data_IF_090319173561
#
_entry.id   IF_090319173561
#
_cell.length_a   1.000
_cell.length_b   1.000
_cell.length_c   1.000
_cell.angle_alpha   90.00
_cell.angle_beta   90.00
_cell.angle_gamma   90.00
#
_symmetry.space_group_name_H-M   'P 1'
#
loop_
_entity.id
_entity.type
_entity.pdbx_description
1 polymer ?
#
# COMPACT_ATOMS: atom_id res chain seq x y z
N UNK A 1 60.54 57.84 -8.13
CA UNK A 1 60.24 56.24 -7.68
C UNK A 1 59.19 56.33 -7.13
N UNK A 2 58.17 55.75 -7.69
CA UNK A 2 57.88 54.40 -7.25
C UNK A 2 56.81 54.14 -6.22
N UNK A 3 55.34 53.89 -6.42
CA UNK A 3 54.82 53.40 -5.32
C UNK A 3 54.39 53.38 -3.96
N UNK A 4 53.09 53.17 -3.78
CA UNK A 4 51.68 52.04 -3.45
C UNK A 4 50.52 52.57 -3.81
N UNK A 5 49.88 52.25 -4.42
CA UNK A 5 47.93 52.35 -4.25
C UNK A 5 47.85 50.80 -4.80
N UNK A 6 47.62 50.67 -3.30
CA UNK A 6 47.17 48.85 -3.14
C UNK A 6 45.89 48.80 -2.06
N UNK A 7 45.71 49.51 -1.32
CA UNK A 7 44.94 48.95 -0.27
C UNK A 7 43.28 49.02 -0.82
N UNK A 8 42.94 50.04 -2.09
CA UNK A 8 41.22 49.82 -2.08
C UNK A 8 40.82 48.64 -3.11
N UNK A 9 41.54 48.01 -3.56
CA UNK A 9 40.95 46.41 -4.06
C UNK A 9 40.26 45.49 -3.65
N UNK A 10 40.77 45.31 -2.12
CA UNK A 10 40.38 43.77 -1.91
C UNK A 10 38.94 44.26 -0.31
N UNK A 11 38.51 44.97 -0.75
CA UNK A 11 37.19 45.05 0.02
C UNK A 11 35.88 45.12 -0.75
N UNK A 12 35.92 44.81 -1.98
CA UNK A 12 34.58 45.02 -3.05
C UNK A 12 34.51 43.36 -3.48
N UNK A 13 35.60 42.67 -3.45
CA UNK A 13 35.22 40.98 -3.73
C UNK A 13 34.62 40.10 -2.57
N UNK A 14 35.05 40.91 -1.51
CA UNK A 14 34.34 39.93 0.16
C UNK A 14 32.48 40.03 0.35
N UNK A 15 31.91 41.51 -0.40
CA UNK A 15 30.71 41.44 -0.28
C UNK A 15 29.89 41.00 -0.96
N UNK A 16 30.47 40.71 -2.63
CA UNK A 16 29.75 39.89 -3.73
C UNK A 16 29.80 38.41 -3.37
N UNK A 17 30.65 38.21 -2.92
CA UNK A 17 30.74 36.14 -2.54
C UNK A 17 29.50 36.03 -1.56
N UNK A 18 29.09 36.99 -0.72
CA UNK A 18 28.47 36.29 0.47
C UNK A 18 27.22 36.68 0.20
N UNK A 19 26.79 37.41 -1.20
CA UNK A 19 25.44 38.31 -1.33
C UNK A 19 24.93 37.15 -2.43
N UNK A 20 25.67 36.58 -3.00
CA UNK A 20 25.40 35.20 -4.01
C UNK A 20 25.13 33.68 -3.15
N UNK A 21 25.91 33.94 -2.15
CA UNK A 21 25.50 32.59 -1.32
C UNK A 21 24.47 32.38 -0.31
N UNK A 22 24.07 33.69 0.01
CA UNK A 22 22.41 33.90 0.57
C UNK A 22 21.22 33.84 -0.48
N UNK A 23 21.47 34.65 -1.58
CA UNK A 23 20.60 34.53 -2.88
C UNK A 23 20.60 32.62 -3.62
N UNK A 24 21.64 31.67 -3.62
CA UNK A 24 21.44 30.47 -4.01
C UNK A 24 20.87 29.67 -2.63
N UNK A 25 20.85 30.51 -1.38
CA UNK A 25 20.39 29.61 -0.61
C UNK A 25 18.49 29.81 0.10
N UNK A 26 18.17 30.84 -1.01
CA UNK A 26 16.94 31.36 -1.35
C UNK A 26 15.89 31.02 -2.01
N UNK A 27 16.60 30.39 -3.39
CA UNK A 27 16.23 30.21 -5.03
C UNK A 27 16.21 28.37 -4.55
N UNK A 28 15.26 28.02 -4.07
CA UNK A 28 14.77 26.43 -4.63
C UNK A 28 14.43 25.94 -3.16
N UNK A 29 13.85 26.20 -1.97
CA UNK A 29 12.93 25.00 -1.34
C UNK A 29 11.36 25.48 -1.74
N UNK A 30 11.18 25.29 -2.75
CA UNK A 30 9.51 24.87 -3.22
C UNK A 30 9.23 24.08 -2.05
N UNK A 31 8.86 24.13 -1.09
CA UNK A 31 8.34 23.17 -0.15
C UNK A 31 6.82 22.41 -1.00
N UNK A 32 7.42 21.44 -1.68
CA UNK A 32 6.15 20.83 -2.50
C UNK A 32 5.48 20.35 -1.28
N UNK A 33 4.34 20.46 -1.69
CA UNK A 33 3.03 19.72 -0.97
C UNK A 33 2.62 18.53 -1.06
N UNK A 34 3.07 18.10 -0.12
CA UNK A 34 2.92 16.63 -0.22
C UNK A 34 1.98 15.73 -1.22
N UNK A 35 1.76 15.49 -1.77
CA UNK A 35 0.46 14.41 -2.18
C UNK A 35 -0.65 13.91 -1.87
N UNK A 36 -2.04 13.76 -2.25
CA UNK A 36 -2.67 13.08 -0.54
C UNK A 36 -2.06 11.59 -0.57
N UNK A 37 -2.70 11.38 0.76
CA UNK A 37 -2.03 9.96 1.29
C UNK A 37 -2.81 8.94 0.03
N UNK A 38 -2.23 7.60 0.03
CA UNK A 38 -2.84 6.79 -0.76
C UNK A 38 -4.18 6.61 -0.35
N UNK A 39 -5.09 6.03 -0.79
CA UNK A 39 -6.76 5.43 -0.54
C UNK A 39 -6.56 4.31 -0.21
N UNK A 40 -6.53 4.01 1.50
CA UNK A 40 -7.12 2.58 2.09
C UNK A 40 -7.77 1.67 1.12
N UNK A 41 -7.65 0.71 0.87
CA UNK A 41 -8.07 -0.37 -0.22
C UNK A 41 -8.51 -1.44 0.88
N UNK A 42 -7.91 -1.16 2.33
CA UNK A 42 -8.53 -2.78 3.14
C UNK A 42 -8.40 -4.08 2.00
N UNK A 43 -9.34 -5.20 2.81
CA UNK A 43 -9.52 -6.36 2.11
C UNK A 43 -9.80 -6.11 0.55
N UNK A 44 -10.28 -5.27 0.38
CA UNK A 44 -10.48 -4.61 -1.44
C UNK A 44 -8.69 -4.74 -2.02
N UNK A 45 -8.38 -4.44 -1.32
CA UNK A 45 -6.67 -4.14 -2.31
C UNK A 45 -6.25 -5.81 -2.84
N UNK A 46 -7.07 -7.14 -2.40
CA UNK A 46 -6.32 -8.41 -2.53
C UNK A 46 -7.11 -8.48 -4.00
N UNK A 47 -8.18 -8.01 -4.47
CA UNK A 47 -9.11 -8.52 -5.51
C UNK A 47 -8.91 -7.59 -7.01
N UNK A 48 -8.65 -8.12 -8.31
CA UNK A 48 -8.71 -7.17 -9.24
C UNK A 48 -9.48 -7.20 -9.79
N UNK A 49 -10.59 -7.92 -9.91
CA UNK A 49 -12.08 -7.90 -10.07
C UNK A 49 -13.14 -7.97 -8.86
N UNK A 50 -14.23 -7.05 -8.72
CA UNK A 50 -14.95 -6.85 -7.41
C UNK A 50 -16.61 -6.31 -8.19
N UNK A 51 -16.86 -6.89 -8.35
CA UNK A 51 -18.70 -6.37 -8.67
C UNK A 51 -19.39 -6.72 -7.43
N UNK A 52 -21.05 -6.19 -7.93
CA UNK A 52 -22.26 -5.83 -6.84
C UNK A 52 -23.08 -7.21 -7.53
N UNK A 53 -23.87 -6.05 -8.19
CA UNK A 53 -25.29 -6.95 -9.02
C UNK A 53 -25.02 -6.53 -10.38
N UNK A 54 -25.64 -7.49 -11.53
CA UNK A 54 -26.17 -8.90 -10.90
C UNK A 54 -24.83 -9.59 -11.24
N UNK A 55 -24.18 -9.57 -12.11
CA UNK A 55 -23.20 -10.74 -11.88
C UNK A 55 -21.52 -10.53 -12.37
N UNK A 56 -20.34 -11.29 -12.91
CA UNK A 56 -19.66 -10.17 -13.79
C UNK A 56 -19.52 -11.45 -14.68
N UNK A 57 -19.26 -10.84 -16.02
CA UNK A 57 -19.38 -11.65 -17.13
C UNK A 57 -18.52 -11.29 -18.40
N UNK A 58 -18.12 -12.59 -18.29
CA UNK A 58 -16.56 -12.27 -19.40
C UNK A 58 -16.78 -13.16 -20.49
N UNK A 59 -16.21 -12.60 -21.52
CA UNK A 59 -15.95 -13.15 -22.90
C UNK A 59 -15.26 -13.33 -23.95
N UNK A 60 -14.49 -14.48 -24.13
CA UNK A 60 -13.09 -14.45 -24.54
C UNK A 60 -12.10 -14.85 -23.17
N UNK A 61 -11.00 -14.88 -24.08
CA UNK A 61 -9.88 -15.83 -23.09
C UNK A 61 -9.14 -14.31 -22.47
N UNK A 62 -9.99 -13.52 -21.21
CA UNK A 62 -9.67 -12.75 -20.31
C UNK A 62 -8.64 -13.23 -19.18
N UNK A 63 -7.29 -12.51 -18.83
CA UNK A 63 -6.53 -12.98 -17.56
C UNK A 63 -6.96 -11.87 -16.68
N UNK A 64 -7.30 -12.46 -15.25
CA UNK A 64 -7.72 -11.64 -14.29
C UNK A 64 -6.12 -12.49 -13.09
N UNK A 65 -5.38 -11.50 -13.02
CA UNK A 65 -4.51 -12.03 -12.46
C UNK A 65 -4.16 -10.69 -10.67
N UNK A 66 -4.95 -11.88 -9.60
CA UNK A 66 -5.49 -11.20 -8.34
C UNK A 66 -6.85 -12.19 -8.74
N UNK A 67 -7.19 -12.06 -6.91
CA UNK A 67 -9.15 -12.27 -6.60
C UNK A 67 -9.69 -11.34 -7.40
N UNK A 68 -11.11 -13.02 -7.71
CA UNK A 68 -12.09 -12.48 -7.89
C UNK A 68 -13.39 -11.97 -7.46
N UNK A 69 -14.17 -11.34 -7.04
CA UNK A 69 -15.03 -11.37 -6.51
C UNK A 69 -16.50 -10.35 -6.62
N UNK A 70 -17.50 -11.10 -5.88
CA UNK A 70 -19.18 -10.51 -6.51
C UNK A 70 -19.96 -11.03 -5.13
N UNK A 71 -20.28 -9.41 -4.81
CA UNK A 71 -21.65 -9.83 -3.33
C UNK A 71 -22.31 -8.84 -3.38
N UNK A 72 -23.86 -8.55 -3.25
CA UNK A 72 -23.91 -9.62 -2.69
C UNK A 72 -24.75 -11.05 -3.91
N UNK A 73 -24.40 -10.51 -5.04
CA UNK A 73 -24.24 -11.38 -6.17
C UNK A 73 -23.42 -12.60 -6.37
N UNK A 74 -23.96 -13.71 -6.83
CA UNK A 74 -22.90 -14.77 -6.79
C UNK A 74 -22.31 -15.37 -8.11
N UNK A 75 -23.28 -14.43 -9.26
CA UNK A 75 -23.53 -14.97 -10.12
C UNK A 75 -21.89 -14.42 -11.28
N UNK A 76 -21.04 -15.88 -12.00
CA UNK A 76 -19.80 -15.35 -12.36
C UNK A 76 -19.77 -16.13 -13.61
N UNK A 77 -19.71 -15.75 -14.97
CA UNK A 77 -19.74 -16.21 -16.07
C UNK A 77 -18.72 -16.16 -17.19
N UNK A 78 -18.37 -17.16 -17.94
CA UNK A 78 -17.21 -16.39 -18.82
C UNK A 78 -15.64 -17.02 -18.56
N UNK A 79 -15.82 -17.91 -17.15
CA UNK A 79 -14.47 -18.21 -16.82
C UNK A 79 -14.71 -19.54 -16.42
N UNK A 80 -14.26 -20.82 -17.76
CA UNK A 80 -13.70 -20.49 -18.56
C UNK A 80 -14.73 -19.90 -19.88
N UNK A 81 -14.12 -19.12 -20.94
CA UNK A 81 -12.76 -19.36 -21.46
C UNK A 81 -11.83 -18.62 -20.77
N UNK A 82 -12.24 -17.27 -19.97
CA UNK A 82 -11.46 -16.68 -19.28
C UNK A 82 -10.93 -17.25 -18.21
N UNK A 83 -9.73 -16.83 -17.53
CA UNK A 83 -9.07 -17.53 -16.47
C UNK A 83 -8.40 -16.08 -15.18
N UNK A 84 -8.96 -17.08 -14.19
CA UNK A 84 -8.45 -15.97 -13.11
C UNK A 84 -6.94 -16.89 -12.06
N UNK A 85 -6.52 -15.83 -12.21
CA UNK A 85 -4.72 -16.60 -11.25
C UNK A 85 -4.79 -15.80 -10.21
N UNK A 86 -5.87 -16.80 -9.10
CA UNK A 86 -6.34 -15.91 -8.03
C UNK A 86 -7.52 -16.96 -7.70
N UNK A 87 -8.45 -16.67 -6.48
CA UNK A 87 -9.45 -17.05 -6.23
C UNK A 87 -10.84 -16.33 -6.53
N UNK A 88 -12.11 -17.14 -7.00
CA UNK A 88 -13.06 -16.46 -7.17
C UNK A 88 -13.82 -16.96 -6.12
N UNK A 89 -14.20 -15.24 -5.19
CA UNK A 89 -15.19 -15.09 -3.92
C UNK A 89 -16.29 -14.84 -4.33
N UNK A 90 -17.04 -15.66 -4.43
CA UNK A 90 -19.03 -15.78 -4.79
C UNK A 90 -19.89 -15.52 -3.91
N UNK A 91 -20.34 -14.67 -3.57
CA UNK A 91 -21.65 -14.06 -2.17
C UNK A 91 -20.73 -15.01 -0.97
N UNK A 92 -19.74 -14.90 -0.57
CA UNK A 92 -19.10 -14.98 0.81
C UNK A 92 -18.66 -13.87 1.43
N UNK A 93 -18.36 -14.85 2.77
CA UNK A 93 -17.76 -13.40 3.81
C UNK A 93 -16.36 -12.54 3.25
N UNK A 94 -15.68 -13.18 2.83
CA UNK A 94 -14.45 -12.23 1.96
C UNK A 94 -15.20 -11.26 1.05
N UNK A 95 -15.44 -11.62 0.29
CA UNK A 95 -16.32 -10.47 -1.02
C UNK A 95 -16.72 -9.89 0.07
N UNK A 96 -17.54 -10.17 0.54
CA UNK A 96 -18.79 -9.17 1.62
C UNK A 96 -17.72 -8.02 2.48
N UNK A 97 -16.56 -8.47 3.05
CA UNK A 97 -15.92 -7.75 3.75
C UNK A 97 -15.05 -6.20 2.35
N UNK A 98 -14.97 -7.14 1.12
CA UNK A 98 -14.24 -6.43 0.43
C UNK A 98 -15.47 -5.75 -0.17
N UNK A 99 -16.35 -5.51 0.06
CA UNK A 99 -17.04 -4.28 -0.51
C UNK A 99 -17.62 -3.59 0.52
N UNK A 100 -17.69 -4.00 2.13
CA UNK A 100 -17.20 -3.03 3.14
C UNK A 100 -16.30 -2.00 3.19
N UNK A 101 -15.04 -2.49 2.76
CA UNK A 101 -13.45 -2.05 2.38
C UNK A 101 -13.63 -0.56 1.66
N UNK A 102 -14.38 -1.57 0.30
CA UNK A 102 -14.19 -0.82 -0.83
C UNK A 102 -15.19 0.75 -0.66
N UNK A 103 -16.27 0.46 0.13
CA UNK A 103 -17.24 1.52 0.07
C UNK A 103 -16.74 2.66 0.94
N UNK A 104 -16.00 1.94 2.28
CA UNK A 104 -14.67 2.79 3.14
C UNK A 104 -13.78 3.53 2.14
N UNK A 105 -13.29 2.44 1.21
CA UNK A 105 -11.98 3.48 0.33
C UNK A 105 -12.64 4.65 -0.50
N UNK A 106 -13.53 4.40 -1.35
CA UNK A 106 -14.50 5.28 -2.12
C UNK A 106 -14.90 6.39 -1.37
N UNK A 107 -15.74 6.37 -0.41
CA UNK A 107 -15.58 7.07 0.66
C UNK A 107 -14.64 8.72 1.20
N UNK A 108 -13.48 8.14 1.10
CA UNK A 108 -12.23 8.27 1.22
C UNK A 108 -11.77 9.28 0.10
N UNK A 109 -11.78 8.64 -0.99
CA UNK A 109 -11.74 8.92 -2.31
C UNK A 109 -12.59 10.29 -2.59
N UNK A 110 -13.43 10.04 -2.40
CA UNK A 110 -14.25 11.11 -2.79
C UNK A 110 -14.30 12.88 -2.04
N UNK A 111 -13.93 12.30 -0.43
CA UNK A 111 -13.63 13.12 0.54
C UNK A 111 -12.33 14.17 -0.01
N UNK A 112 -11.28 13.66 -0.46
CA UNK A 112 -10.35 14.40 -0.96
C UNK A 112 -10.24 15.63 -1.13
N UNK A 113 -9.75 16.77 -0.83
CA UNK A 113 -9.43 18.53 -1.25
C UNK A 113 -8.84 18.18 -2.68
N UNK A 114 -9.64 18.88 -3.64
CA UNK A 114 -9.36 18.78 -4.62
C UNK A 114 -7.78 20.00 -5.16
N UNK A 115 -7.11 19.13 -6.20
CA UNK A 115 -6.13 20.22 -6.43
C UNK A 115 -6.55 20.84 -7.39
N UNK A 116 -6.69 20.62 -8.62
CA UNK A 116 -7.39 21.13 -10.01
C UNK A 116 -8.58 20.29 -10.43
N UNK A 117 -9.23 21.45 -11.15
CA UNK A 117 -10.08 20.49 -12.15
C UNK A 117 -10.29 20.14 -13.64
N UNK A 118 -10.45 18.93 -14.29
CA UNK A 118 -10.01 18.36 -15.73
C UNK A 118 -10.98 17.30 -15.96
N UNK A 119 -11.68 17.91 -17.09
CA UNK A 119 -13.21 17.05 -17.38
C UNK A 119 -12.32 16.41 -18.83
N UNK A 120 -11.54 16.80 -19.48
CA UNK A 120 -10.69 16.14 -20.49
C UNK A 120 -9.12 15.62 -20.23
N UNK A 121 -9.01 14.71 -20.06
CA UNK A 121 -7.09 14.15 -19.46
C UNK A 121 -6.29 13.58 -20.60
N UNK A 122 -6.86 13.79 -21.83
CA UNK A 122 -5.69 13.76 -23.35
C UNK A 122 -4.59 14.46 -23.04
N UNK A 123 -3.68 14.54 -23.52
CA UNK A 123 -2.36 14.96 -24.04
C UNK A 123 -1.89 15.65 -22.73
N UNK A 124 -2.48 15.33 -21.48
CA UNK A 124 -1.92 15.99 -19.97
C UNK A 124 -0.75 15.29 -19.18
N UNK A 125 0.21 16.29 -18.72
CA UNK A 125 0.86 15.55 -17.60
C UNK A 125 0.35 15.99 -16.53
N UNK A 126 0.58 15.06 -15.60
CA UNK A 126 0.01 15.20 -14.20
C UNK A 126 0.70 14.80 -13.14
N UNK A 127 1.02 15.45 -12.41
CA UNK A 127 1.84 15.26 -11.05
C UNK A 127 1.03 14.71 -9.82
N UNK A 128 1.43 14.12 -8.97
CA UNK A 128 0.78 13.75 -7.47
C UNK A 128 -0.22 15.04 -7.26
N UNK A 129 -1.27 14.71 -6.96
CA UNK A 129 -2.75 15.54 -6.89
C UNK A 129 -4.12 14.26 -6.88
N UNK A 130 -5.25 15.42 -6.35
CA UNK A 130 -6.23 15.28 -6.60
C UNK A 130 -7.28 15.91 -7.81
N UNK A 131 -7.94 15.29 -8.65
CA UNK A 131 -8.49 15.69 -9.70
C UNK A 131 -9.65 15.31 -10.31
N UNK A 132 -10.43 16.73 -10.05
CA UNK A 132 -11.84 16.86 -9.95
C UNK A 132 -12.37 16.68 -11.52
N UNK A 133 -13.19 16.26 -11.95
CA UNK A 133 -14.00 16.53 -13.38
C UNK A 133 -14.83 17.88 -13.82
N UNK A 134 -15.12 18.54 -12.49
CA UNK A 134 -16.10 19.73 -12.99
C UNK A 134 -17.42 19.44 -13.00
N UNK A 135 -18.20 18.05 -12.42
CA UNK A 135 -19.46 17.92 -13.07
C UNK A 135 -19.54 17.38 -14.30
N UNK A 136 -19.08 16.89 -14.88
CA UNK A 136 -18.72 16.34 -16.47
C UNK A 136 -18.12 15.03 -16.40
N UNK A 137 -18.56 14.18 -17.62
CA UNK A 137 -17.96 12.92 -17.79
C UNK A 137 -16.57 13.10 -17.84
N UNK A 138 -15.56 12.45 -17.20
CA UNK A 138 -14.02 12.25 -17.18
C UNK A 138 -13.75 11.58 -18.40
N UNK A 139 -13.00 12.20 -19.50
CA UNK A 139 -12.95 12.19 -20.42
C UNK A 139 -11.62 11.42 -21.22
N UNK A 140 -10.79 10.37 -21.16
CA UNK A 140 -9.42 10.15 -21.73
C UNK A 140 -9.44 9.68 -23.04
N UNK A 141 -8.98 10.69 -24.11
CA UNK A 141 -8.51 10.73 -25.50
C UNK A 141 -7.42 10.71 -25.57
N UNK A 142 -6.59 9.37 -26.14
CA UNK A 142 -4.35 10.28 -26.66
C UNK A 142 -4.36 9.08 -25.43
N UNK A 143 -2.98 10.06 -24.90
CA UNK A 143 -1.86 9.71 -23.90
C UNK A 143 -2.69 10.59 -22.26
N UNK A 144 -3.09 10.06 -21.40
CA UNK A 144 -2.44 10.67 -20.09
C UNK A 144 -1.41 10.08 -19.79
N UNK A 145 -0.59 11.44 -19.01
CA UNK A 145 0.88 10.92 -18.73
C UNK A 145 1.11 11.75 -16.68
N UNK A 146 1.41 10.35 -15.96
CA UNK A 146 1.81 10.73 -14.86
C UNK A 146 2.68 10.64 -14.25
N UNK A 147 3.46 11.92 -14.00
CA UNK A 147 4.90 12.15 -13.75
C UNK A 147 5.19 12.00 -12.00
N UNK A 148 5.53 10.89 -11.99
CA UNK A 148 5.87 10.93 -10.46
C UNK A 148 7.43 11.53 -9.93
N UNK A 149 7.63 12.86 -10.94
CA UNK A 149 8.95 13.54 -10.33
C UNK A 149 10.31 13.56 -9.49
N UNK A 150 10.44 12.01 -10.02
CA UNK A 150 11.23 10.65 -8.92
C UNK A 150 10.46 10.43 -7.83
N UNK A 151 9.28 11.08 -7.60
CA UNK A 151 9.09 10.28 -6.03
C UNK A 151 8.10 9.18 -6.01
N UNK A 152 8.74 7.87 -5.65
CA UNK A 152 7.39 6.61 -6.00
C UNK A 152 6.42 6.82 -5.30
N UNK A 153 6.48 7.58 -4.29
CA UNK A 153 5.38 7.28 -3.36
C UNK A 153 4.05 8.70 -4.05
N UNK A 154 4.67 9.62 -4.92
CA UNK A 154 3.61 9.68 -5.77
C UNK A 154 2.21 9.38 -5.91
N UNK A 155 0.63 9.99 -5.57
CA UNK A 155 -0.57 9.55 -5.62
C UNK A 155 -1.30 10.59 -6.59
N UNK A 156 -2.36 9.59 -7.40
CA UNK A 156 -3.24 9.99 -7.96
C UNK A 156 -4.72 10.09 -7.65
N UNK A 157 -5.53 11.03 -7.45
CA UNK A 157 -6.83 10.25 -6.79
C UNK A 157 -7.75 11.03 -8.40
N UNK A 158 -8.79 11.07 -9.14
CA UNK A 158 -9.29 11.49 -10.15
C UNK A 158 -10.61 11.03 -9.22
N UNK A 159 -11.24 12.52 -9.01
CA UNK A 159 -13.00 12.44 -8.47
C UNK A 159 -14.01 12.59 -9.96
N UNK A 160 -14.29 11.47 -10.47
CA UNK A 160 -14.95 11.58 -11.83
C UNK A 160 -16.79 11.61 -11.10
N UNK A 161 -17.03 13.03 -10.90
CA UNK A 161 -18.14 13.49 -10.70
C UNK A 161 -19.81 13.09 -11.69
N UNK A 162 -19.34 12.17 -13.15
CA UNK A 162 -19.96 11.36 -13.80
C UNK A 162 -19.63 10.47 -13.98
N UNK A 163 -19.81 9.80 -15.00
CA UNK A 163 -18.80 8.34 -15.92
C UNK A 163 -17.38 8.77 -16.19
N UNK A 164 -16.53 7.57 -15.87
CA UNK A 164 -15.19 7.63 -16.52
C UNK A 164 -15.23 6.87 -18.01
N UNK A 165 -15.34 7.65 -19.27
CA UNK A 165 -15.15 7.07 -20.52
C UNK A 165 -13.50 7.26 -21.13
N UNK A 166 -13.36 6.40 -21.63
CA UNK A 166 -11.81 6.35 -22.33
C UNK A 166 -12.05 5.27 -23.94
N UNK A 167 -11.08 6.67 -25.10
CA UNK A 167 -11.79 6.42 -25.96
C UNK A 167 -10.64 4.96 -26.47
N UNK A 168 -11.20 4.32 -27.54
CA UNK A 168 -10.34 3.19 -28.17
C UNK A 168 -8.88 3.65 -28.12
N UNK A 169 -8.10 2.65 -27.66
CA UNK A 169 -6.39 2.96 -28.18
C UNK A 169 -6.14 3.96 -26.85
N UNK A 170 -6.45 4.61 -26.26
CA UNK A 170 -6.07 5.48 -25.53
C UNK A 170 -5.59 4.40 -23.90
N UNK A 171 -4.56 5.60 -23.58
CA UNK A 171 -3.17 5.34 -22.28
C UNK A 171 -3.21 5.97 -21.43
N UNK A 172 -2.99 5.44 -20.04
CA UNK A 172 -1.83 5.78 -19.16
C UNK A 172 -0.80 5.42 -18.90
N UNK A 173 0.15 6.65 -19.31
CA UNK A 173 1.29 6.23 -18.72
C UNK A 173 1.87 6.88 -17.94
N UNK A 174 2.89 6.19 -17.47
CA UNK A 174 3.73 6.39 -15.81
C UNK A 174 5.09 6.91 -16.19
N UNK A 175 5.34 8.03 -15.68
CA UNK A 175 7.00 8.00 -16.10
C UNK A 175 7.61 8.39 -14.32
N UNK A 176 9.17 8.39 -14.76
CA UNK A 176 9.63 9.12 -13.45
C UNK A 176 9.72 8.45 -12.21
N UNK A 177 9.05 7.37 -11.89
CA UNK A 177 8.64 7.08 -10.60
C UNK A 177 7.36 6.51 -10.35
N UNK A 178 6.32 7.30 -11.14
CA UNK A 178 4.63 7.06 -10.57
C UNK A 178 4.49 5.30 -11.03
N UNK A 179 3.80 5.12 -9.86
CA UNK A 179 3.38 3.96 -9.91
C UNK A 179 1.78 2.99 -9.99
N UNK A 180 1.81 2.29 -10.64
CA UNK A 180 0.09 2.23 -10.47
C UNK A 180 -0.52 1.59 -9.70
N UNK A 181 0.10 1.23 -8.50
CA UNK A 181 -0.76 1.03 -7.14
C UNK A 181 -0.83 2.66 -6.18
N UNK A 182 -0.61 3.16 -6.41
CA UNK A 182 -0.82 5.18 -6.29
C UNK A 182 -1.80 6.05 -7.20
N UNK A 183 -2.51 5.21 -8.27
CA UNK A 183 -3.17 5.76 -9.14
C UNK A 183 -4.61 5.10 -8.97
N UNK A 184 -5.86 6.25 -8.31
CA UNK A 184 -6.84 6.04 -8.04
C UNK A 184 -8.01 6.87 -8.74
N UNK A 185 -8.99 5.94 -8.94
CA UNK A 185 -10.29 6.76 -10.20
C UNK A 185 -11.68 6.29 -8.81
N UNK A 186 -11.92 7.40 -8.70
CA UNK A 186 -12.90 7.48 -7.69
C UNK A 186 -14.68 7.96 -9.04
N UNK A 187 -15.25 6.55 -9.09
CA UNK A 187 -16.35 7.05 -10.47
C UNK A 187 -17.76 7.47 -9.87
N UNK A 188 -18.35 8.19 -9.64
CA UNK A 188 -19.54 8.26 -8.84
C UNK A 188 -20.87 8.36 -9.54
N UNK A 189 -20.62 7.04 -11.32
CA UNK A 189 -21.32 6.60 -11.91
C UNK A 189 -20.39 5.09 -12.24
N UNK A 190 -20.79 5.26 -13.39
CA UNK A 190 -20.10 3.94 -14.47
C UNK A 190 -18.45 4.27 -14.87
N UNK A 191 -17.65 3.64 -15.30
CA UNK A 191 -16.44 3.49 -16.21
C UNK A 191 -16.91 2.30 -17.21
N UNK A 192 -16.24 3.25 -18.51
CA UNK A 192 -16.46 2.61 -19.38
C UNK A 192 -14.80 2.76 -20.39
N UNK A 193 -14.52 1.61 -20.57
CA UNK A 193 -12.74 1.75 -21.19
C UNK A 193 -13.01 1.52 -22.69
N UNK A 194 -12.40 2.17 -23.12
CA UNK A 194 -12.25 1.71 -25.05
C UNK A 194 -11.71 0.67 -25.30
N UNK A 195 -11.76 0.18 -26.46
CA UNK A 195 -11.56 -0.69 -27.31
C UNK A 195 -10.06 -1.00 -27.25
N UNK A 196 -8.80 -1.77 -26.84
CA UNK A 196 -7.54 -1.80 -26.47
C UNK A 196 -6.74 -0.75 -26.07
N UNK A 197 -7.17 -0.04 -25.35
CA UNK A 197 -6.93 1.04 -24.31
C UNK A 197 -6.23 0.21 -22.89
N UNK A 198 -4.65 0.66 -22.68
CA UNK A 198 -4.07 0.84 -21.74
C UNK A 198 -4.39 1.51 -20.32
N UNK A 199 -4.55 1.08 -19.80
CA UNK A 199 -5.35 2.00 -18.02
C UNK A 199 -4.81 1.47 -17.09
N UNK A 200 -4.20 2.30 -16.25
CA UNK A 200 -3.64 2.67 -15.17
C UNK A 200 -4.55 2.33 -13.69
N UNK A 201 -4.12 1.65 -12.57
CA UNK A 201 -4.63 2.04 -10.96
C UNK A 201 -6.06 1.44 -11.01
N UNK A 202 -6.27 1.61 -9.96
CA UNK A 202 -7.59 1.17 -8.83
C UNK A 202 -8.77 1.79 -9.71
N UNK A 203 -9.76 1.29 -10.03
CA UNK A 203 -11.12 1.84 -10.62
C UNK A 203 -11.92 1.51 -9.46
N UNK A 204 -12.91 2.47 -8.79
CA UNK A 204 -14.03 2.17 -7.77
C UNK A 204 -15.08 2.91 -8.51
N UNK A 205 -15.63 2.14 -8.86
CA UNK A 205 -17.44 2.94 -9.57
C UNK A 205 -18.35 2.54 -8.56
N UNK A 206 -19.41 3.64 -8.45
CA UNK A 206 -20.53 3.28 -8.07
C UNK A 206 -21.66 2.26 -8.65
N UNK A 207 -22.09 2.24 -9.57
CA UNK A 207 -22.22 1.17 -10.35
C UNK A 207 -21.72 0.23 -11.63
N UNK A 208 -21.36 0.42 -12.50
CA UNK A 208 -20.83 -0.86 -13.26
C UNK A 208 -19.47 -0.68 -13.83
N UNK A 209 -18.79 -1.62 -14.10
CA UNK A 209 -17.68 -0.98 -14.94
C UNK A 209 -17.26 -2.03 -16.25
N UNK A 210 -17.10 -1.53 -17.33
CA UNK A 210 -17.15 -1.93 -18.82
C UNK A 210 -15.69 -1.80 -19.20
N UNK A 211 -15.19 -2.92 -19.22
CA UNK A 211 -14.26 -3.13 -20.28
C UNK A 211 -14.14 -3.87 -21.69
N UNK A 212 -14.12 -3.11 -22.66
CA UNK A 212 -14.55 -3.29 -24.31
C UNK A 212 -13.43 -4.33 -24.57
N UNK A 213 -12.95 -4.85 -25.34
CA UNK A 213 -12.43 -6.37 -26.19
C UNK A 213 -11.00 -5.27 -25.91
N UNK A 214 -9.92 -5.94 -25.57
CA UNK A 214 -8.66 -6.37 -25.68
C UNK A 214 -8.05 -4.97 -24.31
N UNK A 215 -9.22 -4.69 -23.61
CA UNK A 215 -8.10 -3.87 -22.44
C UNK A 215 -7.19 -3.94 -21.66
N UNK A 216 -6.20 -3.68 -21.29
CA UNK A 216 -4.89 -4.03 -20.53
C UNK A 216 -5.19 -2.91 -19.33
N UNK A 217 -5.49 -3.74 -18.07
CA UNK A 217 -5.35 -2.59 -17.26
C UNK A 217 -4.26 -3.39 -15.86
N UNK A 218 -3.64 -2.41 -15.96
CA UNK A 218 -2.56 -2.32 -14.72
C UNK A 218 -3.15 -1.66 -13.50
N UNK A 219 -4.04 -2.40 -13.05
CA UNK A 219 -4.87 -2.13 -11.60
C UNK A 219 -6.00 -2.84 -10.90
N UNK A 220 -6.98 -2.30 -10.88
CA UNK A 220 -8.09 -2.88 -10.79
C UNK A 220 -9.50 -2.25 -10.90
N UNK A 221 -10.66 -3.35 -11.13
CA UNK A 221 -11.65 -3.05 -11.39
C UNK A 221 -13.02 -3.15 -10.28
N UNK A 222 -13.06 -2.42 -9.62
CA UNK A 222 -13.82 -2.66 -8.11
C UNK A 222 -15.38 -1.83 -8.31
N UNK A 223 -16.42 -2.41 -8.78
CA UNK A 223 -17.71 -1.81 -8.97
C UNK A 223 -18.51 -2.07 -7.46
N UNK A 224 -19.12 -1.26 -7.02
CA UNK A 224 -19.44 -0.88 -5.49
C UNK A 224 -20.86 -1.92 -5.79
N UNK A 225 -22.06 -1.32 -6.52
CA UNK A 225 -23.23 -1.93 -6.92
C UNK A 225 -23.51 -2.42 -8.11
N UNK A 226 -22.67 -1.88 -8.89
CA UNK A 226 -23.24 -2.99 -10.57
C UNK A 226 -22.69 -3.95 -10.77
N UNK A 227 -22.33 -4.69 -12.28
CA UNK A 227 -21.51 -5.15 -13.19
C UNK A 227 -20.51 -4.94 -13.12
N UNK A 228 -19.53 -5.81 -13.18
CA UNK A 228 -18.02 -5.84 -14.06
C UNK A 228 -18.17 -6.62 -15.86
N UNK A 229 -18.21 -6.54 -16.47
CA UNK A 229 -18.02 -6.91 -18.15
C UNK A 229 -16.69 -6.71 -18.45
N UNK A 230 -16.32 -8.06 -19.27
CA UNK A 230 -15.42 -8.16 -19.23
C UNK A 230 -14.98 -9.02 -20.75
N UNK A 231 -13.93 -8.48 -21.99
CA UNK A 231 -13.68 -8.84 -23.20
C UNK A 231 -12.50 -9.15 -23.48
N UNK A 232 -12.34 -10.02 -23.77
CA UNK A 232 -10.58 -10.84 -24.14
C UNK A 232 -9.55 -9.69 -23.56
N UNK A 233 -9.59 -9.56 -22.63
CA UNK A 233 -8.79 -8.75 -21.08
C UNK A 233 -7.49 -8.93 -20.41
N UNK A 234 -6.66 -8.11 -20.00
CA UNK A 234 -5.77 -8.60 -19.36
C UNK A 234 -6.16 -7.42 -18.04
N UNK A 235 -6.02 -7.69 -16.46
CA UNK A 235 -6.35 -7.54 -15.52
C UNK A 235 -4.81 -7.88 -14.49
N UNK A 236 -4.26 -6.90 -14.35
CA UNK A 236 -3.73 -7.23 -13.18
C UNK A 236 -3.20 -6.31 -12.28
N UNK A 237 -3.46 -6.79 -10.56
CA UNK A 237 -3.40 -6.56 -9.78
C UNK A 237 -1.92 -5.39 -9.32
N UNK A 238 -2.28 -4.35 -9.31
CA UNK A 238 -0.83 -3.71 -9.08
C UNK A 238 -0.39 -3.68 -7.28
N UNK A 239 1.06 -4.14 -7.79
CA UNK A 239 1.67 -4.00 -6.10
C UNK A 239 2.37 -2.62 -6.10
N UNK A 240 2.44 -2.24 -5.19
CA UNK A 240 3.91 -0.64 -5.18
C UNK A 240 5.21 -1.84 -4.94
N UNK A 241 6.37 -1.15 -5.41
CA UNK A 241 7.48 -1.54 -5.13
C UNK A 241 7.80 -0.61 -3.70
N UNK A 242 8.05 -1.39 -3.12
CA UNK A 242 8.87 -0.80 -1.82
C UNK A 242 10.17 -0.45 -2.43
N UNK A 243 10.43 0.84 -1.98
CA UNK A 243 12.22 0.99 -1.87
C UNK A 243 12.90 0.28 -1.17
N UNK A 244 14.11 -0.02 -1.69
CA UNK A 244 15.11 -1.23 -0.53
C UNK A 244 15.27 -0.22 0.59
N UNK A 245 15.66 -0.64 1.76
CA UNK A 245 16.19 0.52 2.78
C UNK A 245 16.98 0.71 2.30
N UNK A 246 17.20 1.68 2.27
CA UNK A 246 18.69 2.79 1.82
C UNK A 246 19.56 2.15 3.08
N UNK A 247 21.14 1.88 2.68
CA UNK A 247 21.53 0.98 3.97
C UNK A 247 21.57 2.24 4.67
N UNK A 248 21.37 2.52 6.21
CA UNK A 248 21.81 3.26 6.84
C UNK A 248 23.76 3.13 7.34
N UNK A 249 23.90 4.26 6.84
CA UNK A 249 24.98 4.67 7.10
C UNK A 249 25.17 4.01 8.71
N UNK A 250 26.37 2.72 8.58
CA UNK A 250 26.72 2.33 9.90
C UNK A 250 27.35 3.30 10.33
N UNK A 251 27.04 3.11 11.96
CA UNK A 251 27.35 4.56 12.78
C UNK A 251 29.33 3.46 13.12
N UNK A 252 30.00 4.15 12.76
CA UNK A 252 31.17 3.93 13.27
C UNK A 252 31.24 4.18 15.06
N UNK A 253 31.58 3.05 15.52
CA UNK A 253 31.51 2.84 17.22
C UNK A 253 32.54 3.21 17.46
N UNK A 254 32.16 4.57 18.52
CA UNK A 254 33.66 4.89 19.32
C UNK A 254 34.08 4.06 20.00
N UNK A 255 35.42 4.23 20.36
CA UNK A 255 36.20 3.00 21.05
C UNK A 255 36.24 3.69 22.44
N UNK A 256 35.86 2.43 23.55
CA UNK A 256 35.76 2.46 24.55
C UNK A 256 37.04 3.84 25.37
N UNK A 257 37.27 4.92 25.97
CA UNK A 257 38.40 5.11 26.64
C UNK A 257 38.35 4.42 28.50
N UNK A 258 39.25 3.93 28.97
CA UNK A 258 39.80 3.18 29.65
C UNK A 258 39.06 3.81 31.42
N UNK A 259 39.03 2.91 31.89
CA UNK A 259 38.60 3.38 33.82
C UNK A 259 39.46 3.24 34.77
N UNK A 260 39.93 3.74 35.15
CA UNK A 260 40.33 3.87 36.85
C UNK A 260 40.61 3.15 37.76
N UNK A 261 41.63 2.46 37.70
CA UNK A 261 41.33 1.33 38.65
C UNK A 261 41.08 2.23 40.70
N UNK A 262 40.45 1.67 41.60
CA UNK A 262 40.60 2.17 42.53
C UNK A 262 41.57 1.81 43.66
N UNK A 263 42.12 1.87 44.51
CA UNK A 263 42.65 1.62 45.35
C UNK A 263 42.17 0.75 46.93
N UNK A 264 42.75 -0.34 47.18
CA UNK A 264 42.77 -1.05 47.94
C UNK A 264 43.06 -0.80 49.55
N UNK A 265 42.44 -1.00 50.79
CA UNK A 265 42.73 -0.89 52.03
C UNK A 265 42.55 -2.00 53.10
N UNK A 266 43.36 -2.18 53.75
CA UNK A 266 43.45 -3.45 54.73
C UNK A 266 43.02 -4.24 55.31
N UNK A 267 43.12 -5.81 55.44
CA UNK A 267 42.97 -6.38 56.18
C UNK A 267 42.61 -6.57 57.96
N UNK A 268 42.48 -7.34 59.07
CA UNK A 268 43.25 -9.00 58.64
C UNK A 268 42.17 -9.97 59.39
N UNK A 269 42.81 -11.13 59.11
CA UNK A 269 42.97 -12.62 59.92
C UNK A 269 41.85 -13.13 60.75
N UNK A 270 41.94 -14.53 60.22
CA UNK A 270 41.90 -15.57 61.27
C UNK A 270 40.30 -16.36 60.92
N UNK A 271 40.82 -18.07 61.11
CA UNK A 271 41.53 -18.73 61.22
C UNK A 271 41.54 -20.29 60.30
N UNK A 272 42.46 -21.03 59.69
CA UNK A 272 42.28 -22.03 58.82
C UNK A 272 42.22 -23.30 60.16
N UNK A 273 41.19 -24.05 59.17
CA UNK A 273 41.47 -25.79 60.14
C UNK A 273 41.64 -26.46 58.61
N UNK A 274 42.47 -27.57 58.89
CA UNK A 274 42.89 -28.55 57.89
C UNK A 274 41.88 -29.33 57.59
N UNK A 275 42.48 -30.46 56.65
CA UNK A 275 41.61 -31.50 55.95
C UNK A 275 40.43 -31.99 55.33
N UNK A 276 40.52 -32.10 53.69
CA UNK A 276 41.82 -32.59 53.31
C UNK A 276 41.34 -32.85 51.16
N UNK A 277 42.57 -32.89 50.75
CA UNK A 277 42.90 -33.28 49.69
C UNK A 277 42.04 -33.47 48.63
N UNK A 278 42.57 -32.57 47.63
CA UNK A 278 42.06 -32.39 46.26
C UNK A 278 41.67 -33.20 45.23
N UNK A 279 40.46 -32.69 44.63
CA UNK A 279 40.73 -33.13 43.20
C UNK A 279 39.66 -32.14 42.70
N UNK A 280 40.73 -31.30 41.71
CA UNK A 280 40.79 -30.19 40.50
C UNK A 280 39.75 -30.24 39.72
N UNK A 281 38.81 -29.85 38.82
CA UNK A 281 38.60 -28.14 38.83
C UNK A 281 36.95 -28.08 38.22
N UNK A 282 36.52 -27.21 38.83
CA UNK A 282 35.20 -26.11 38.85
C UNK A 282 34.61 -26.40 37.45
N UNK A 283 33.07 -25.59 37.57
CA UNK A 283 31.85 -25.79 36.32
C UNK A 283 31.87 -24.29 35.95
N UNK A 284 30.68 -24.38 34.78
CA UNK A 284 29.89 -23.22 34.34
C UNK A 284 28.81 -23.25 34.84
N UNK A 285 28.60 -22.66 36.05
CA UNK A 285 27.06 -22.76 36.20
C UNK A 285 26.63 -21.15 34.76
N UNK A 286 25.08 -21.23 34.99
CA UNK A 286 24.42 -20.06 34.61
C UNK A 286 22.85 -20.73 34.06
N UNK A 287 21.69 -21.32 34.85
CA UNK A 287 20.59 -20.53 35.48
C UNK A 287 19.75 -19.63 34.42
N UNK A 288 18.14 -20.52 33.77
CA UNK A 288 17.17 -20.31 34.83
C UNK A 288 16.57 -18.93 34.04
N UNK A 289 15.11 -18.70 33.22
CA UNK A 289 14.13 -19.19 33.40
C UNK A 289 13.67 -18.65 31.84
N UNK A 290 12.04 -18.76 31.64
CA UNK A 290 10.88 -19.52 32.47
C UNK A 290 10.10 -19.84 30.86
N UNK A 291 9.35 -20.68 30.81
CA UNK A 291 8.62 -21.03 29.59
C UNK A 291 7.40 -21.25 30.28
N UNK A 292 6.22 -20.15 30.85
CA UNK A 292 4.93 -20.71 30.92
C UNK A 292 3.99 -20.12 30.40
N UNK A 293 3.53 -20.46 28.95
CA UNK A 293 2.22 -20.19 28.46
C UNK A 293 1.95 -21.05 27.37
N UNK A 294 1.84 -22.00 27.64
CA UNK A 294 1.02 -22.86 26.64
C UNK A 294 0.76 -24.63 27.10
N UNK A 295 0.48 -23.98 27.87
CA UNK A 295 -0.52 -25.54 28.85
C UNK A 295 -1.75 -25.38 30.12
N UNK A 296 -2.16 -24.34 29.60
CA UNK A 296 -3.38 -24.04 30.50
C UNK A 296 -5.19 -23.65 29.25
N UNK A 297 -5.22 -24.36 28.12
CA UNK A 297 -6.24 -24.13 27.48
C UNK A 297 -7.15 -25.23 26.93
N UNK A 298 -6.00 -26.21 26.96
CA UNK A 298 -6.43 -27.59 26.68
C UNK A 298 -7.34 -28.68 28.05
N UNK A 299 -7.15 -28.69 29.00
CA UNK A 299 -7.63 -29.16 29.78
C UNK A 299 -9.08 -28.85 30.16
N UNK A 300 -9.60 -27.12 30.37
CA UNK A 300 -10.84 -27.11 30.68
C UNK A 300 -11.69 -27.13 29.73
N UNK A 301 -11.64 -27.57 28.08
CA UNK A 301 -12.44 -28.19 27.28
C UNK A 301 -13.12 -29.28 27.67
N UNK A 302 -12.00 -30.12 28.06
CA UNK A 302 -12.50 -31.91 27.73
C UNK A 302 -13.14 -31.99 29.49
N UNK A 303 -13.20 -31.14 30.37
CA UNK A 303 -13.96 -31.91 31.42
C UNK A 303 -15.40 -31.47 31.31
N UNK A 304 -15.74 -30.31 30.45
CA UNK A 304 -17.65 -29.95 30.29
C UNK A 304 -18.16 -30.73 29.50
N UNK A 305 -17.48 -31.62 28.34
CA UNK A 305 -17.83 -32.80 27.41
C UNK A 305 -18.78 -34.21 28.22
N UNK A 306 -17.48 -34.34 29.25
CA UNK A 306 -17.97 -35.69 30.22
C UNK A 306 -18.83 -35.47 31.06
N UNK A 307 -19.87 -34.48 31.52
CA UNK A 307 -20.65 -34.32 32.26
C UNK A 307 -22.08 -34.45 31.83
N UNK A 308 -22.31 -34.55 30.42
CA UNK A 308 -23.85 -33.95 29.53
C UNK A 308 -24.36 -35.80 29.14
N UNK A 309 -24.14 -36.83 29.66
CA UNK A 309 -24.70 -38.05 29.12
C UNK A 309 -24.83 -39.24 30.63
N UNK A 310 -25.92 -38.88 30.71
CA UNK A 310 -26.41 -40.07 31.72
C UNK A 310 -28.32 -39.50 32.10
N UNK A 311 -28.64 -40.43 31.54
CA UNK A 311 -30.28 -40.62 32.61
C UNK A 311 -31.66 -40.11 32.02
N UNK A 312 -32.28 -41.04 30.80
CA UNK A 312 -33.63 -41.65 31.13
C UNK A 312 -34.07 -42.39 29.73
N UNK A 313 -34.76 -43.45 29.42
CA UNK A 313 -35.67 -44.07 30.10
C UNK A 313 -36.96 -44.43 29.23
N UNK A 314 -36.95 -45.18 28.84
CA UNK A 314 -38.17 -45.91 28.30
C UNK A 314 -39.14 -47.39 29.52
N UNK A 315 -39.88 -47.86 29.32
CA UNK A 315 -40.65 -47.79 27.84
C UNK A 315 -42.48 -47.78 28.73
N UNK A 316 -43.59 -47.60 28.13
CA UNK A 316 -44.89 -48.24 28.46
C UNK A 316 -46.07 -47.91 27.50
N UNK A 317 -46.29 -48.50 26.15
CA UNK A 317 -47.51 -49.55 26.33
C UNK A 317 -48.87 -49.26 26.43
N UNK A 318 -49.66 -48.58 25.60
CA UNK A 318 -51.39 -48.29 25.53
C UNK A 318 -51.83 -48.21 23.71
#
# INVERSE_FOLDING_TARGET
>A
MQTRVHGARLLISAGIAVTLAIAMLAAGQTAYAAGPAPVPLGTAANFAVLAGTPDVTNTGPTIVTGDLGIHPAAAVTGFPPGTVIGTIHAANAVALQAKTDLDAAYTYAASQPVTATHGALGGLTLVGGVYNAGGVTLGLTGTLTLDGQNDPNSVWIFQATSDLITASSSSVALINGAQACNVFWQVTSSATLGLGSTFVGTIMALTSITMNDGVNLNGRALARNGNVTLINDIITRSICSTPAPTPSPALTAASPTPAATPAISQLPNAALSRGDEAVVSWPLFVVIGSVALVLMLVIVTFMRWAAGKGHSGRPGVG
#
